data_IF_576672132724
#
_entry.id   IF_576672132724
#
_cell.length_a   1.000
_cell.length_b   1.000
_cell.length_c   1.000
_cell.angle_alpha   90.00
_cell.angle_beta   90.00
_cell.angle_gamma   90.00
#
_symmetry.space_group_name_H-M   'P 1'
#
loop_
_entity.id
_entity.type
_entity.pdbx_description
1 polymer ?
#
# COMPACT_ATOMS: atom_id res chain seq x y z
N UNK A 1 -8.49 5.96 3.93
CA UNK A 1 -6.88 6.16 2.60
C UNK A 1 -7.12 4.78 2.38
N UNK A 2 -6.57 4.25 0.60
CA UNK A 2 -5.93 2.76 0.15
C UNK A 2 -4.71 3.25 -0.65
N UNK A 3 -3.49 2.49 -0.28
CA UNK A 3 -2.81 2.77 -1.57
C UNK A 3 -2.55 2.09 -2.97
N UNK A 4 -3.50 0.44 -2.84
CA UNK A 4 -4.05 -0.02 -3.68
C UNK A 4 -2.62 -0.38 -4.82
N UNK A 5 -1.42 0.22 -4.57
CA UNK A 5 0.03 -0.57 -5.57
C UNK A 5 1.06 -0.17 -4.57
N UNK A 6 1.02 -1.03 -3.64
CA UNK A 6 2.41 -0.87 -2.64
C UNK A 6 3.11 -1.98 -2.48
N UNK A 7 3.41 -2.56 -4.11
CA UNK A 7 4.41 -3.70 -4.06
C UNK A 7 5.70 -2.98 -4.16
N UNK A 8 7.17 -3.44 -3.28
CA UNK A 8 7.97 -3.58 -2.95
C UNK A 8 8.36 -1.85 -4.06
N UNK A 9 8.44 -2.01 -5.25
CA UNK A 9 9.39 -0.86 -5.91
C UNK A 9 8.70 0.54 -5.74
N UNK A 10 7.31 0.33 -4.92
CA UNK A 10 6.90 1.94 -4.08
C UNK A 10 7.15 2.16 -2.72
N UNK A 11 8.40 1.36 -1.89
CA UNK A 11 8.73 1.58 -1.02
C UNK A 11 10.42 2.15 -1.28
N UNK A 12 10.42 3.56 -0.91
CA UNK A 12 12.02 3.69 -0.73
C UNK A 12 12.45 3.73 0.44
N UNK A 13 13.73 3.35 0.50
CA UNK A 13 14.53 3.53 1.87
C UNK A 13 15.87 4.46 1.54
N UNK A 14 15.70 5.14 2.84
CA UNK A 14 17.00 5.74 3.04
C UNK A 14 17.85 5.66 4.24
N UNK A 15 19.25 5.89 4.55
CA UNK A 15 19.74 5.67 5.38
C UNK A 15 19.97 7.43 6.11
N UNK A 16 19.35 7.13 7.56
CA UNK A 16 19.21 8.32 8.38
C UNK A 16 20.00 8.40 9.65
N UNK A 17 20.33 9.10 10.52
CA UNK A 17 21.23 9.40 11.56
C UNK A 17 20.27 9.46 12.97
N UNK A 18 19.11 9.68 12.54
CA UNK A 18 17.86 9.50 13.16
C UNK A 18 17.63 8.07 14.04
N UNK A 19 17.40 7.88 15.28
CA UNK A 19 17.57 7.00 16.06
C UNK A 19 15.99 6.40 16.18
N UNK A 20 15.21 7.66 16.11
CA UNK A 20 13.65 7.37 16.55
C UNK A 20 13.20 8.06 15.34
N UNK A 21 11.50 8.05 14.85
CA UNK A 21 10.96 9.23 13.94
C UNK A 21 9.55 8.96 15.01
N UNK A 22 8.76 10.53 15.17
CA UNK A 22 7.63 10.33 16.18
C UNK A 22 6.53 10.16 14.26
N UNK A 23 5.86 9.79 15.23
CA UNK A 23 4.19 9.63 14.48
C UNK A 23 3.04 10.10 14.69
N UNK A 24 2.75 10.74 14.16
CA UNK A 24 0.44 11.32 15.24
C UNK A 24 -0.49 10.21 14.43
N UNK A 25 -1.19 9.80 15.25
CA UNK A 25 -2.28 8.85 14.51
C UNK A 25 -3.32 8.87 15.49
N UNK A 26 -4.56 9.61 15.14
CA UNK A 26 -5.65 9.62 15.75
C UNK A 26 -5.32 11.03 16.91
N UNK A 27 -4.47 11.30 16.63
CA UNK A 27 -3.91 12.70 18.05
C UNK A 27 -2.81 12.40 18.62
N UNK A 28 -2.71 10.65 19.12
CA UNK A 28 -1.62 10.22 19.88
C UNK A 28 -0.52 9.95 18.90
N UNK A 29 0.68 9.92 19.92
CA UNK A 29 2.11 9.75 19.28
C UNK A 29 2.65 8.95 19.67
N UNK A 30 3.05 8.00 18.67
CA UNK A 30 3.83 6.90 18.89
C UNK A 30 5.43 7.36 18.38
N UNK A 31 6.49 6.53 19.00
CA UNK A 31 7.94 6.97 18.42
C UNK A 31 8.38 5.86 18.44
N UNK A 32 9.04 5.25 17.12
CA UNK A 32 9.40 4.11 16.52
C UNK A 32 11.16 4.35 16.25
N UNK A 33 11.65 3.19 16.70
CA UNK A 33 13.21 2.88 16.45
C UNK A 33 13.28 3.50 14.74
N UNK A 34 13.73 3.56 14.26
CA UNK A 34 14.73 3.89 12.83
C UNK A 34 15.26 2.85 12.51
N UNK A 35 16.02 2.13 12.99
CA UNK A 35 16.79 1.46 12.56
C UNK A 35 18.08 1.68 11.55
N UNK A 36 18.56 2.73 11.72
CA UNK A 36 19.45 3.76 10.88
C UNK A 36 18.56 4.41 9.65
N UNK A 37 17.07 3.53 9.44
CA UNK A 37 16.49 3.32 8.49
C UNK A 37 15.31 4.49 7.72
N UNK A 38 15.06 5.35 6.81
CA UNK A 38 13.65 6.09 6.64
C UNK A 38 13.44 5.33 5.23
N UNK A 39 11.68 5.40 5.59
CA UNK A 39 10.78 4.33 4.87
C UNK A 39 9.92 5.79 3.98
N UNK A 40 9.59 6.12 2.47
CA UNK A 40 8.52 6.89 1.74
C UNK A 40 8.33 5.63 1.09
N UNK A 41 6.44 5.66 1.13
CA UNK A 41 5.60 5.65 0.13
C UNK A 41 5.83 6.13 -0.80
N UNK A 42 5.53 5.94 -2.09
CA UNK A 42 5.20 6.37 -3.48
C UNK A 42 4.32 6.23 -4.40
N UNK A 43 4.11 6.62 -4.98
CA UNK A 43 3.20 6.30 -6.03
C UNK A 43 2.10 5.74 -5.89
N UNK A 44 0.82 7.20 -6.30
CA UNK A 44 -0.47 7.20 -5.73
C UNK A 44 -1.39 6.70 -6.71
N UNK A 45 -0.72 6.15 -7.89
CA UNK A 45 -1.64 6.23 -9.27
C UNK A 45 -3.03 5.27 -9.13
N UNK A 46 -3.28 3.87 -7.89
CA UNK A 46 -4.22 3.20 -8.08
C UNK A 46 -4.50 3.77 -6.78
N UNK A 47 -4.34 4.91 -6.03
CA UNK A 47 -5.08 5.11 -4.85
C UNK A 47 -6.06 5.96 -4.81
N UNK A 48 -6.82 5.80 -3.59
CA UNK A 48 -8.10 5.81 -3.01
C UNK A 48 -8.15 6.98 -1.80
N UNK A 49 -8.20 7.59 -1.93
CA UNK A 49 -8.55 8.83 -0.72
C UNK A 49 -10.04 10.08 -0.74
N UNK A 50 -10.41 10.27 0.58
CA UNK A 50 -11.75 10.71 1.12
C UNK A 50 -11.36 12.20 1.54
N UNK A 51 -11.99 13.09 1.25
CA UNK A 51 -11.47 14.24 2.45
C UNK A 51 -12.25 15.47 1.97
N UNK A 52 -13.23 15.88 3.46
CA UNK A 52 -14.53 17.04 3.08
C UNK A 52 -15.47 16.58 2.20
N UNK A 53 -15.58 14.95 1.95
CA UNK A 53 -16.57 14.57 1.33
C UNK A 53 -16.44 13.88 -0.36
N UNK A 54 -15.56 14.87 -0.46
CA UNK A 54 -14.59 14.61 -1.99
C UNK A 54 -13.90 12.83 -1.94
N UNK A 55 -14.56 12.36 -2.39
CA UNK A 55 -13.64 11.06 -2.90
C UNK A 55 -12.74 10.70 -4.37
N UNK A 56 -11.52 10.59 -4.14
CA UNK A 56 -10.71 10.39 -5.15
C UNK A 56 -9.80 9.40 -5.73
N UNK A 57 -10.23 9.01 -6.44
CA UNK A 57 -9.69 7.49 -6.45
C UNK A 57 -9.33 7.19 -8.23
N UNK A 58 -8.18 6.49 -8.30
CA UNK A 58 -8.37 5.40 -9.76
C UNK A 58 -9.19 4.34 -9.84
N UNK A 59 -10.56 4.81 -11.22
CA UNK A 59 -10.98 3.81 -11.73
C UNK A 59 -10.33 2.58 -12.86
N UNK A 60 -10.44 1.22 -11.62
CA UNK A 60 -9.54 -0.08 -12.53
C UNK A 60 -10.58 -0.73 -12.84
N UNK A 61 -12.06 -0.73 -13.37
CA UNK A 61 -13.08 -1.29 -13.73
C UNK A 61 -13.45 -2.06 -14.51
N UNK A 62 -12.71 -1.37 -15.56
CA UNK A 62 -12.66 -1.62 -17.02
C UNK A 62 -10.59 -2.21 -17.27
N UNK A 63 -10.43 -1.99 -16.60
CA UNK A 63 -8.43 -2.11 -16.59
C UNK A 63 -8.13 -3.74 -16.39
N UNK A 64 -8.94 -4.35 -17.61
CA UNK A 64 -8.40 -6.31 -17.64
C UNK A 64 -6.83 -6.26 -17.09
N UNK A 65 -6.11 -5.15 -17.98
CA UNK A 65 -4.64 -5.94 -17.91
C UNK A 65 -4.16 -5.89 -16.50
N UNK A 66 -4.59 -5.60 -15.73
CA UNK A 66 -3.83 -5.30 -14.10
C UNK A 66 -4.21 -6.30 -13.53
N UNK A 67 -5.52 -7.24 -14.03
CA UNK A 67 -5.90 -8.25 -13.26
C UNK A 67 -5.11 -9.59 -13.99
N UNK A 68 -4.54 -9.70 -14.89
CA UNK A 68 -4.09 -10.61 -15.82
C UNK A 68 -3.02 -11.18 -15.26
N UNK A 69 -1.81 -10.58 -14.85
CA UNK A 69 -0.24 -10.42 -14.21
C UNK A 69 -0.31 -12.12 -13.85
N UNK A 70 1.12 -12.21 -13.76
CA UNK A 70 0.95 -13.35 -13.54
C UNK A 70 2.46 -13.46 -12.65
N UNK A 71 3.20 -14.13 -12.03
CA UNK A 71 4.34 -14.76 -11.85
C UNK A 71 5.37 -14.24 -10.54
N UNK A 72 4.57 -13.41 -9.93
CA UNK A 72 4.74 -12.63 -8.95
C UNK A 72 2.97 -12.53 -7.83
N UNK A 73 3.48 -12.54 -6.32
CA UNK A 73 2.32 -12.60 -5.40
C UNK A 73 1.36 -10.86 -5.29
N UNK A 74 2.41 -10.04 -6.21
CA UNK A 74 1.53 -8.43 -6.32
C UNK A 74 0.33 -8.82 -7.29
N UNK A 75 -0.02 -9.65 -8.02
CA UNK A 75 -1.10 -9.85 -9.10
C UNK A 75 -2.02 -10.82 -8.29
N UNK A 76 -1.56 -11.25 -7.42
CA UNK A 76 -2.76 -12.24 -6.83
C UNK A 76 -3.50 -10.68 -5.67
N UNK A 77 -2.64 -10.05 -4.85
CA UNK A 77 -3.24 -8.67 -4.46
C UNK A 77 -4.04 -7.90 -5.29
N UNK A 78 -4.23 -7.44 -6.49
CA UNK A 78 -4.81 -6.77 -7.29
C UNK A 78 -6.37 -8.09 -7.56
N UNK A 79 -6.27 -9.48 -7.55
CA UNK A 79 -7.08 -10.41 -7.80
C UNK A 79 -8.41 -10.08 -6.50
N UNK A 80 -7.49 -10.16 -5.41
CA UNK A 80 -7.99 -9.98 -4.22
C UNK A 80 -9.08 -8.96 -4.11
N UNK A 81 -8.13 -8.01 -4.38
CA UNK A 81 -8.75 -6.35 -3.55
C UNK A 81 -10.04 -6.18 -5.17
N UNK A 82 -9.78 -6.98 -6.24
CA UNK A 82 -11.01 -7.09 -6.98
C UNK A 82 -12.29 -7.58 -6.64
N UNK A 83 -11.95 -8.67 -5.94
CA UNK A 83 -12.86 -9.74 -5.42
C UNK A 83 -13.59 -8.87 -4.39
N UNK A 84 -12.97 -8.59 -3.41
CA UNK A 84 -12.97 -8.07 -1.79
C UNK A 84 -14.44 -6.91 -1.89
N UNK A 85 -13.81 -5.89 -3.08
CA UNK A 85 -14.60 -4.61 -3.28
C UNK A 85 -15.60 -4.80 -4.40
N UNK A 86 -15.98 -6.14 -4.92
CA UNK A 86 -17.01 -6.37 -5.96
C UNK A 86 -16.61 -5.27 -7.08
N UNK A 87 -15.47 -5.19 -7.60
CA UNK A 87 -14.96 -4.56 -8.81
C UNK A 87 -15.47 -2.92 -8.66
N UNK A 88 -16.08 -2.78 -7.18
CA UNK A 88 -16.32 -0.91 -6.90
C UNK A 88 -14.97 -0.11 -6.37
N UNK A 89 -14.25 0.23 -7.19
CA UNK A 89 -13.36 1.25 -6.86
C UNK A 89 -13.16 2.32 -5.92
N UNK A 90 -14.56 3.13 -5.81
CA UNK A 90 -15.15 4.08 -5.08
C UNK A 90 -14.83 3.98 -3.74
N UNK A 91 -15.74 2.85 -3.34
CA UNK A 91 -15.71 2.18 -2.05
C UNK A 91 -14.37 2.18 -1.04
N UNK A 92 -14.83 2.88 0.07
CA UNK A 92 -13.70 2.40 1.48
C UNK A 92 -13.23 1.14 1.54
N UNK A 93 -12.19 0.19 1.58
CA UNK A 93 -11.51 -1.11 1.67
C UNK A 93 -10.67 -1.00 2.01
N UNK A 94 -9.88 -0.75 3.92
CA UNK A 94 -9.09 -0.08 4.38
C UNK A 94 -8.10 -1.96 4.17
N UNK A 95 -8.77 -2.86 4.27
CA UNK A 95 -8.13 -4.28 4.02
C UNK A 95 -7.41 -4.52 2.66
N UNK A 96 -7.70 -3.94 2.07
CA UNK A 96 -6.63 -3.88 0.85
C UNK A 96 -5.21 -3.18 0.86
N UNK A 97 -5.07 -2.32 2.25
CA UNK A 97 -3.75 -1.76 3.24
C UNK A 97 -3.22 -2.86 3.52
N UNK A 98 -3.53 -3.92 4.04
CA UNK A 98 -3.39 -5.36 5.23
C UNK A 98 -2.94 -6.36 3.63
N UNK A 99 -3.47 -6.48 2.79
CA UNK A 99 -3.29 -7.25 1.87
C UNK A 99 -2.15 -6.76 1.05
N UNK A 100 -1.77 -5.41 1.03
CA UNK A 100 -0.17 -4.94 0.55
C UNK A 100 0.86 -5.15 1.19
N UNK A 101 0.69 -5.28 3.01
CA UNK A 101 1.53 -5.11 3.75
C UNK A 101 1.82 -6.75 4.07
N UNK A 102 1.21 -7.37 3.97
CA UNK A 102 0.97 -8.83 3.65
C UNK A 102 2.00 -9.73 2.46
N UNK A 103 1.87 -8.63 1.77
CA UNK A 103 2.83 -9.01 0.30
C UNK A 103 4.12 -8.34 0.92
N UNK A 104 4.33 -7.19 1.28
CA UNK A 104 5.69 -6.79 1.83
C UNK A 104 6.30 -7.53 2.49
N UNK A 105 5.42 -8.12 3.85
CA UNK A 105 6.04 -9.01 4.61
C UNK A 105 6.63 -10.48 4.13
N UNK A 106 5.64 -11.44 3.07
CA UNK A 106 6.49 -11.99 2.09
C UNK A 106 7.22 -12.20 1.52
N UNK A 107 7.44 -10.86 0.97
CA UNK A 107 9.07 -10.36 -0.33
C UNK A 107 10.28 -10.34 0.88
N UNK A 108 9.84 -9.53 2.17
CA UNK A 108 10.76 -9.45 2.88
C UNK A 108 11.18 -10.59 3.87
N UNK A 109 10.25 -11.84 3.65
CA UNK A 109 10.91 -13.31 4.47
C UNK A 109 11.20 -13.91 3.37
N UNK A 110 10.84 -14.07 1.64
CA UNK A 110 11.44 -15.22 1.50
C UNK A 110 12.26 -14.86 0.00
N UNK A 111 12.43 -13.21 -0.42
CA UNK A 111 13.64 -12.95 -1.35
C UNK A 111 14.59 -11.84 -0.80
N UNK A 112 14.45 -11.48 0.02
CA UNK A 112 15.41 -10.61 0.77
C UNK A 112 16.48 -11.86 1.60
N UNK A 113 17.63 -12.36 0.94
CA UNK A 113 18.60 -13.19 1.04
C UNK A 113 19.55 -12.84 0.45
#
# INVERSE_FOLDING_TARGET
HGHRDLHWGNVLVRKTSLKEVAVTLNGEVYVLPTQGILVNIIDYTFSRLERDGLTVFCDLSTDEEVFQGGGDYQFDIYRRMREENANNWADYFPHSNILWLHYLADKLLKEVT
#
